data_IF_156606942068
#
_entry.id   IF_156606942068
#
_cell.length_a   1.000
_cell.length_b   1.000
_cell.length_c   1.000
_cell.angle_alpha   90.00
_cell.angle_beta   90.00
_cell.angle_gamma   90.00
#
_symmetry.space_group_name_H-M   'P 1'
#
loop_
_entity.id
_entity.type
_entity.pdbx_description
1 polymer ?
#
# COMPACT_ATOMS: atom_id res chain seq x y z
N UNK A 1 -9.89 5.61 10.49
CA UNK A 1 -10.39 4.66 9.22
C UNK A 1 -10.87 3.48 9.68
N UNK A 2 -9.82 2.65 10.16
CA UNK A 2 -9.95 1.25 10.24
C UNK A 2 -11.05 1.50 11.59
N UNK A 3 -10.52 1.33 12.59
CA UNK A 3 -11.78 1.39 13.63
C UNK A 3 -12.56 2.01 13.78
N UNK A 4 -12.91 3.24 12.94
CA UNK A 4 -14.51 3.57 12.24
C UNK A 4 -15.18 2.94 11.40
N UNK A 5 -14.94 2.28 9.80
CA UNK A 5 -15.36 1.10 9.58
C UNK A 5 -15.56 -0.24 10.66
N UNK A 6 -14.88 -0.11 11.81
CA UNK A 6 -15.05 -1.94 12.32
C UNK A 6 -16.69 -0.85 13.27
N UNK A 7 -16.64 -0.05 13.62
CA UNK A 7 -17.83 0.52 14.55
C UNK A 7 -19.32 0.63 13.32
N UNK A 8 -19.10 1.31 12.34
CA UNK A 8 -20.26 1.27 11.17
C UNK A 8 -20.01 0.49 10.31
N UNK A 9 -19.52 -0.14 10.15
CA UNK A 9 -19.97 -1.39 8.94
C UNK A 9 -19.97 -2.52 9.64
N UNK A 10 -21.11 -3.26 8.79
CA UNK A 10 -21.22 -4.54 9.28
C UNK A 10 -20.37 -5.69 8.88
N UNK A 11 -20.10 -7.00 9.33
CA UNK A 11 -18.97 -7.61 9.06
C UNK A 11 -18.86 -8.50 7.43
N UNK A 12 -20.14 -8.49 7.16
CA UNK A 12 -20.33 -8.86 5.63
C UNK A 12 -19.86 -8.38 4.71
N UNK A 13 -19.87 -6.33 5.15
CA UNK A 13 -19.94 -5.80 4.07
C UNK A 13 -18.71 -4.50 4.09
N UNK A 14 -18.15 -5.26 5.23
CA UNK A 14 -16.79 -4.49 5.97
C UNK A 14 -15.95 -4.48 4.67
N UNK A 15 -15.43 -5.77 3.79
CA UNK A 15 -14.65 -5.86 2.69
C UNK A 15 -14.89 -4.83 1.73
N UNK A 16 -16.13 -4.96 1.19
CA UNK A 16 -16.28 -4.04 0.34
C UNK A 16 -16.00 -2.26 0.83
N UNK A 17 -16.60 -1.81 1.45
CA UNK A 17 -16.29 -0.68 2.21
C UNK A 17 -14.69 -0.20 2.14
N UNK A 18 -14.35 -1.24 2.83
CA UNK A 18 -12.26 -1.01 3.25
C UNK A 18 -11.92 -0.62 1.67
N UNK A 19 -12.57 -1.90 0.92
CA UNK A 19 -11.80 -1.16 -0.20
C UNK A 19 -12.17 0.32 -1.23
N UNK A 20 -13.02 0.31 -0.65
CA UNK A 20 -13.83 1.67 -1.86
C UNK A 20 -12.64 2.86 -0.73
N UNK A 21 -12.43 2.87 0.55
CA UNK A 21 -11.46 3.72 1.41
C UNK A 21 -10.12 3.76 0.65
N UNK A 22 -9.56 2.26 0.98
CA UNK A 22 -8.21 1.93 0.06
C UNK A 22 -8.09 2.90 -1.81
N UNK A 23 -9.36 2.44 -2.39
CA UNK A 23 -8.84 2.97 -3.43
C UNK A 23 -9.27 4.35 -3.54
N UNK A 24 -9.87 5.25 -2.95
CA UNK A 24 -9.30 6.55 -2.47
C UNK A 24 -8.29 7.14 -2.61
N UNK A 25 -6.91 6.36 -1.75
CA UNK A 25 -5.24 6.67 -1.47
C UNK A 25 -5.10 6.95 -3.25
N UNK A 26 -5.07 5.79 -3.57
CA UNK A 26 -4.82 5.29 -5.04
C UNK A 26 -5.29 6.78 -6.17
N UNK A 27 -6.16 6.47 -5.96
CA UNK A 27 -7.22 7.88 -6.95
C UNK A 27 -7.03 9.11 -6.48
N UNK A 28 -6.21 9.68 -4.92
CA UNK A 28 -5.96 10.75 -4.44
C UNK A 28 -4.16 11.23 -5.29
N UNK A 29 -3.80 10.08 -5.01
CA UNK A 29 -2.59 10.06 -5.62
C UNK A 29 -2.39 10.08 -7.32
N UNK A 30 -3.08 9.28 -8.04
CA UNK A 30 -3.67 9.69 -9.46
C UNK A 30 -3.62 11.28 -9.85
N UNK A 31 -4.58 11.78 -9.11
CA UNK A 31 -4.85 13.05 -9.48
C UNK A 31 -4.08 14.04 -8.56
N UNK A 32 -3.36 14.35 -7.67
CA UNK A 32 -2.42 15.14 -7.00
C UNK A 32 -0.97 15.01 -7.65
N UNK A 33 -0.57 14.24 -8.60
CA UNK A 33 0.87 13.86 -8.86
C UNK A 33 0.32 15.10 -10.24
N UNK A 34 -0.24 15.03 -11.05
CA UNK A 34 -0.29 15.59 -12.42
C UNK A 34 -1.14 17.00 -12.19
N UNK A 35 -1.91 17.48 -10.78
CA UNK A 35 -2.39 18.11 -10.56
C UNK A 35 -1.32 19.75 -10.20
N UNK A 36 -0.65 18.51 -8.94
CA UNK A 36 0.64 19.15 -8.47
C UNK A 36 1.66 19.77 -9.77
N UNK A 37 2.37 18.90 -10.63
CA UNK A 37 2.93 19.16 -11.82
C UNK A 37 2.53 20.39 -12.73
N UNK A 38 1.09 20.91 -12.67
CA UNK A 38 0.72 21.37 -13.63
C UNK A 38 0.46 22.95 -12.47
N UNK A 39 0.32 22.92 -11.18
CA UNK A 39 0.24 24.07 -10.36
C UNK A 39 1.65 24.39 -10.52
N UNK A 40 2.56 23.50 -10.56
CA UNK A 40 4.24 23.90 -10.47
C UNK A 40 4.71 24.72 -11.81
N UNK A 41 4.18 24.49 -12.89
CA UNK A 41 4.45 24.91 -14.28
C UNK A 41 3.76 26.97 -14.55
N UNK A 42 2.78 26.66 -13.63
CA UNK A 42 2.20 27.98 -13.34
C UNK A 42 3.11 29.08 -12.83
N UNK A 43 3.40 30.65 -13.94
CA UNK A 43 4.38 31.59 -13.08
C UNK A 43 3.67 31.83 -11.89
N UNK A 44 2.35 31.77 -11.92
CA UNK A 44 1.42 32.81 -10.53
C UNK A 44 2.28 31.87 -8.93
N UNK A 45 2.79 33.39 -8.39
CA UNK A 45 3.06 33.12 -6.75
C UNK A 45 4.59 31.94 -6.96
N UNK A 46 5.34 32.49 -7.69
CA UNK A 46 6.31 31.14 -7.75
C UNK A 46 5.91 30.31 -8.30
N UNK A 47 5.14 29.32 -8.80
CA UNK A 47 4.81 27.64 -9.32
C UNK A 47 4.70 27.17 -7.86
N UNK A 48 5.74 26.69 -7.77
CA UNK A 48 5.57 25.63 -6.90
C UNK A 48 4.96 25.99 -5.27
N UNK A 49 4.86 26.90 -4.78
CA UNK A 49 3.84 27.02 -3.17
C UNK A 49 2.24 26.48 -3.78
N UNK A 50 2.00 27.15 -5.15
CA UNK A 50 0.72 26.92 -5.37
C UNK A 50 0.08 25.42 -5.29
N UNK A 51 1.06 24.32 -4.99
CA UNK A 51 0.54 23.09 -4.60
C UNK A 51 0.19 23.11 -3.49
N UNK A 52 0.92 23.62 -2.77
CA UNK A 52 0.60 23.38 -0.88
C UNK A 52 -0.14 24.41 -0.54
N UNK A 53 -0.75 25.59 -1.39
CA UNK A 53 -1.94 26.74 -0.97
C UNK A 53 -3.28 25.95 -1.05
N UNK A 54 -3.30 24.97 -2.47
CA UNK A 54 -4.06 24.47 -3.37
C UNK A 54 -4.69 23.16 -2.24
N UNK A 55 -3.87 22.09 -2.30
CA UNK A 55 -3.68 21.01 -1.01
C UNK A 55 -4.37 21.17 0.32
N UNK A 56 -3.68 22.42 0.52
CA UNK A 56 -3.58 22.55 2.15
C UNK A 56 -5.25 23.73 2.55
N UNK A 57 -5.48 23.95 1.24
CA UNK A 57 -6.93 24.57 1.37
C UNK A 57 -7.85 23.49 1.50
N UNK A 58 -7.81 22.77 0.24
CA UNK A 58 -8.79 21.09 0.39
C UNK A 58 -9.37 20.72 1.69
N UNK A 59 -7.68 20.32 1.88
CA UNK A 59 -7.50 19.72 3.27
C UNK A 59 -8.59 20.49 4.47
N UNK A 60 -8.65 21.93 4.50
CA UNK A 60 -8.86 22.54 5.52
C UNK A 60 -10.60 22.64 5.27
N UNK A 61 -10.84 22.53 4.51
CA UNK A 61 -12.85 22.65 3.59
C UNK A 61 -12.86 21.10 4.07
N UNK A 62 -12.07 20.13 3.59
CA UNK A 62 -12.35 18.74 4.03
C UNK A 62 -12.49 18.58 5.58
N UNK A 63 -11.47 19.01 6.28
CA UNK A 63 -11.28 18.75 7.65
C UNK A 63 -13.13 19.65 8.35
N UNK A 64 -13.16 20.94 7.53
CA UNK A 64 -14.86 21.56 8.26
C UNK A 64 -16.25 20.67 8.12
N UNK A 65 -16.08 19.79 7.11
CA UNK A 65 -16.75 18.94 6.12
C UNK A 65 -16.87 17.76 7.71
N UNK A 66 -15.58 16.88 8.18
CA UNK A 66 -15.63 16.23 8.25
C UNK A 66 -15.85 16.36 10.20
N UNK A 67 -15.95 17.17 10.55
CA UNK A 67 -16.52 17.49 12.17
C UNK A 67 -18.00 18.10 11.68
N UNK A 68 -18.35 18.33 10.65
CA UNK A 68 -19.90 18.18 10.89
C UNK A 68 -20.61 16.95 10.46
N UNK A 69 -19.94 16.13 10.08
CA UNK A 69 -20.37 14.80 9.32
C UNK A 69 -20.33 13.77 9.54
N UNK A 70 -19.23 13.75 10.39
CA UNK A 70 -18.55 12.32 10.70
C UNK A 70 -18.22 12.26 12.46
N UNK A 71 -19.24 11.23 12.81
CA UNK A 71 -19.39 10.77 14.13
C UNK A 71 -18.38 9.87 14.67
N UNK A 72 -18.17 9.18 16.17
CA UNK A 72 -17.15 8.29 15.95
C UNK A 72 -18.04 7.09 16.29
N UNK A 73 -19.48 7.17 16.61
CA UNK A 73 -20.62 6.08 17.00
C UNK A 73 -22.08 5.89 15.70
N UNK A 74 -22.17 5.05 15.54
CA UNK A 74 -23.50 5.41 15.04
C UNK A 74 -24.84 6.09 16.08
N UNK A 75 -24.39 5.61 17.54
CA UNK A 75 -25.26 5.59 18.75
C UNK A 75 -25.00 7.49 18.97
N UNK A 76 -23.98 8.09 18.66
CA UNK A 76 -23.86 9.45 18.55
C UNK A 76 -24.30 10.13 17.06
N UNK A 77 -24.67 9.78 16.05
CA UNK A 77 -25.08 10.38 14.79
C UNK A 77 -26.34 10.65 15.25
N UNK A 78 -26.80 12.09 14.81
CA UNK A 78 -28.56 12.84 15.35
C UNK A 78 -28.94 12.41 13.94
N UNK A 79 -28.90 11.97 12.53
CA UNK A 79 -29.37 11.78 11.48
C UNK A 79 -29.17 11.00 10.87
N UNK A 80 -29.35 9.64 11.62
CA UNK A 80 -29.18 8.25 11.37
C UNK A 80 -30.45 7.92 11.19
N UNK A 81 -30.93 6.77 9.95
CA UNK A 81 -32.25 6.25 10.06
C UNK A 81 -32.22 4.90 11.56
N UNK A 82 -33.53 4.94 12.14
CA UNK A 82 -33.30 4.45 13.68
C UNK A 82 -33.18 2.78 13.11
N UNK A 83 -33.74 2.69 11.88
CA UNK A 83 -33.80 1.46 11.24
C UNK A 83 -32.26 0.62 11.16
N UNK A 84 -31.71 1.75 10.78
CA UNK A 84 -30.22 1.02 10.11
C UNK A 84 -29.11 1.16 11.37
N UNK A 85 -29.50 1.76 12.34
CA UNK A 85 -28.78 2.28 13.55
C UNK A 85 -28.80 1.00 13.90
N UNK A 86 -30.07 0.35 14.31
CA UNK A 86 -31.22 -1.04 15.15
C UNK A 86 -30.08 -2.38 14.70
N UNK A 87 -30.10 -2.14 13.29
CA UNK A 87 -28.92 -3.18 12.17
C UNK A 87 -28.18 -2.87 12.37
N UNK A 88 -27.12 -1.77 12.44
CA UNK A 88 -25.63 -1.76 12.85
C UNK A 88 -25.51 -2.00 14.31
N UNK A 89 -25.93 -1.60 14.91
CA UNK A 89 -25.99 -2.06 16.77
C UNK A 89 -26.03 -3.15 16.84
N UNK A 90 -27.32 -4.33 16.04
CA UNK A 90 -27.28 -5.59 16.19
C UNK A 90 -26.36 -6.61 15.58
N UNK A 91 -25.53 -5.71 14.18
CA UNK A 91 -24.35 -7.01 13.46
C UNK A 91 -23.46 -6.68 14.08
N UNK A 92 -23.08 -5.33 14.77
CA UNK A 92 -21.92 -4.80 15.01
C UNK A 92 -21.49 -5.64 15.63
N UNK A 93 -20.17 -7.21 16.41
CA UNK A 93 -20.35 -7.90 17.27
C UNK A 93 -19.79 -6.90 18.38
N UNK A 94 -20.47 -6.60 19.00
CA UNK A 94 -20.01 -6.43 20.68
C UNK A 94 -18.97 -6.46 20.81
N UNK A 95 -17.87 -5.70 20.90
CA UNK A 95 -16.34 -6.09 21.56
C UNK A 95 -16.90 -7.10 22.83
N UNK A 96 -16.78 -7.90 22.93
CA UNK A 96 -17.02 -8.59 24.58
C UNK A 96 -15.70 -7.71 25.44
N UNK A 97 -15.78 -7.12 26.31
CA UNK A 97 -15.08 -6.50 27.27
C UNK A 97 -14.66 -7.51 28.04
N UNK A 98 -15.35 -8.50 27.90
CA UNK A 98 -15.46 -9.80 29.29
C UNK A 98 -14.16 -10.42 28.69
N UNK A 99 -13.96 -10.88 27.71
CA UNK A 99 -12.61 -11.91 27.33
C UNK A 99 -10.87 -11.01 27.01
N UNK A 100 -10.98 -9.97 27.63
CA UNK A 100 -9.77 -9.67 27.25
C UNK A 100 -8.67 -10.10 28.06
N UNK A 101 -8.47 -11.47 27.59
CA UNK A 101 -7.35 -11.76 27.81
C UNK A 101 -5.63 -11.16 26.60
N UNK A 102 -5.47 -10.20 27.42
CA UNK A 102 -4.64 -9.25 26.81
C UNK A 102 -3.09 -9.88 26.09
N UNK A 103 -3.10 -9.09 24.50
CA UNK A 103 -2.69 -9.22 23.61
C UNK A 103 -1.25 -10.09 23.96
N UNK A 104 -1.37 -11.34 23.47
CA UNK A 104 0.30 -12.18 23.35
C UNK A 104 1.33 -11.76 22.95
N UNK A 105 1.94 -10.66 22.94
CA UNK A 105 2.77 -9.65 22.32
C UNK A 105 3.98 -10.58 22.72
N UNK A 106 4.47 -11.52 23.50
CA UNK A 106 5.53 -12.56 22.94
C UNK A 106 5.28 -13.01 22.11
N UNK A 107 4.23 -13.94 22.23
CA UNK A 107 4.09 -14.82 21.35
C UNK A 107 3.87 -15.04 19.77
N UNK A 108 3.49 -13.33 19.72
CA UNK A 108 3.40 -12.91 18.45
C UNK A 108 4.96 -12.45 18.04
N UNK A 109 5.31 -12.07 18.69
CA UNK A 109 7.29 -11.60 18.50
C UNK A 109 8.07 -13.05 18.29
N UNK A 110 7.30 -13.96 18.67
CA UNK A 110 8.33 -15.09 18.25
C UNK A 110 7.66 -16.00 17.61
N UNK A 111 6.91 -15.59 16.42
CA UNK A 111 6.24 -16.44 15.59
C UNK A 111 6.70 -15.76 13.87
N UNK A 112 7.32 -16.80 13.74
CA UNK A 112 8.36 -16.90 12.51
C UNK A 112 7.09 -16.18 11.82
N UNK A 113 5.98 -16.73 10.86
CA UNK A 113 4.91 -16.39 10.33
C UNK A 113 4.79 -14.50 10.27
N UNK A 114 5.17 -14.38 11.35
CA UNK A 114 4.69 -12.51 11.66
C UNK A 114 5.58 -12.09 11.10
N UNK A 115 7.35 -12.44 11.05
CA UNK A 115 8.40 -11.73 10.72
C UNK A 115 8.28 -11.72 9.22
N UNK A 116 7.77 -13.31 8.80
CA UNK A 116 8.02 -13.50 7.12
C UNK A 116 7.13 -12.38 6.83
N UNK A 117 5.87 -12.07 6.98
CA UNK A 117 4.96 -10.69 6.58
C UNK A 117 5.53 -9.27 6.82
N UNK A 118 6.04 -9.03 7.93
CA UNK A 118 6.80 -7.74 8.31
C UNK A 118 8.29 -7.71 7.14
N UNK A 119 8.74 -8.51 7.19
CA UNK A 119 9.94 -8.24 6.85
C UNK A 119 9.93 -8.03 4.85
N UNK A 120 8.79 -9.01 4.53
CA UNK A 120 8.35 -8.87 3.18
C UNK A 120 7.53 -7.36 2.83
N UNK A 121 6.99 -7.01 3.84
CA UNK A 121 6.09 -5.54 3.68
C UNK A 121 6.94 -4.79 3.56
N UNK A 122 8.33 -4.38 4.74
CA UNK A 122 8.90 -4.01 4.46
C UNK A 122 9.98 -3.83 3.20
N UNK A 123 10.41 -4.59 2.51
CA UNK A 123 10.48 -4.79 1.38
C UNK A 123 10.19 -3.95 0.11
N UNK A 124 8.51 -4.35 0.01
CA UNK A 124 7.56 -4.11 -0.81
C UNK A 124 7.49 -2.36 -0.44
N UNK A 125 7.39 -1.89 0.43
CA UNK A 125 7.28 -0.31 1.02
C UNK A 125 8.63 0.28 0.10
N UNK A 126 9.61 -0.40 0.62
CA UNK A 126 11.04 0.19 0.11
C UNK A 126 11.09 0.07 -1.56
N UNK A 127 10.55 -0.86 -2.06
CA UNK A 127 10.25 -0.54 -3.57
C UNK A 127 9.33 0.91 -3.98
N UNK A 128 8.03 0.54 -3.13
CA UNK A 128 6.96 1.20 -3.95
C UNK A 128 7.53 2.83 -3.11
N UNK A 129 7.98 2.92 -2.02
CA UNK A 129 8.85 4.61 -1.67
C UNK A 129 9.84 5.27 -2.60
N UNK A 130 11.15 3.79 -3.45
CA UNK A 130 11.81 4.09 -3.94
C UNK A 130 11.17 4.83 -5.56
N UNK A 131 10.15 3.99 -5.66
CA UNK A 131 9.46 4.51 -6.84
C UNK A 131 8.61 6.11 -7.16
N UNK A 132 8.40 6.67 -5.53
CA UNK A 132 7.54 7.41 -5.09
C UNK A 132 8.48 8.69 -5.27
N UNK A 133 9.97 8.60 -4.48
CA UNK A 133 10.55 9.47 -4.30
C UNK A 133 11.63 9.75 -5.48
N UNK A 134 11.80 8.70 -5.74
CA UNK A 134 13.44 8.38 -6.55
C UNK A 134 12.91 9.01 -7.96
N UNK A 135 11.66 8.22 -8.91
CA UNK A 135 11.18 8.02 -10.12
C UNK A 135 10.75 9.75 -10.39
N UNK A 136 10.93 11.02 -9.97
CA UNK A 136 10.67 11.86 -10.48
C UNK A 136 11.80 12.41 -10.86
N UNK A 137 12.71 12.24 -9.79
CA UNK A 137 14.09 12.84 -10.25
C UNK A 137 14.33 12.07 -11.38
N UNK A 138 14.75 10.92 -10.82
CA UNK A 138 15.30 9.81 -12.15
C UNK A 138 14.52 10.46 -13.72
N UNK A 139 13.14 11.25 -14.07
CA UNK A 139 12.63 11.36 -14.78
C UNK A 139 13.39 13.02 -15.08
N UNK A 140 13.48 14.01 -14.48
CA UNK A 140 13.92 14.83 -14.58
C UNK A 140 15.91 14.92 -15.07
N UNK A 141 16.43 14.28 -14.25
CA UNK A 141 17.90 14.21 -14.43
C UNK A 141 18.47 13.62 -15.14
N UNK A 142 17.73 12.58 -15.62
CA UNK A 142 18.22 11.35 -16.66
C UNK A 142 17.82 11.55 -17.87
N UNK A 143 16.55 11.27 -17.93
CA UNK A 143 15.66 11.63 -18.81
C UNK A 143 15.36 12.40 -19.73
N UNK A 144 15.93 13.89 -18.86
CA UNK A 144 15.85 15.52 -19.24
C UNK A 144 13.83 15.43 -19.48
N UNK A 145 13.00 14.91 -18.92
CA UNK A 145 11.81 15.49 -19.23
C UNK A 145 11.46 16.82 -18.21
N UNK A 146 10.19 17.13 -19.15
CA UNK A 146 10.27 18.78 -18.40
C UNK A 146 9.41 18.56 -17.02
N UNK A 147 9.06 19.00 -16.27
CA UNK A 147 8.01 19.22 -14.93
C UNK A 147 7.01 18.60 -15.32
N UNK A 148 5.96 19.14 -15.96
CA UNK A 148 4.71 18.54 -16.21
C UNK A 148 4.13 17.23 -16.61
N UNK A 149 5.43 17.03 -17.91
CA UNK A 149 5.89 15.98 -18.32
C UNK A 149 5.93 14.40 -17.42
N UNK A 150 6.96 15.07 -16.89
CA UNK A 150 7.35 14.23 -15.44
C UNK A 150 6.18 13.34 -14.59
N UNK A 151 5.73 14.52 -14.01
CA UNK A 151 4.74 14.22 -13.68
C UNK A 151 3.16 14.01 -13.87
N UNK A 152 3.06 14.06 -14.66
CA UNK A 152 1.59 13.16 -15.36
C UNK A 152 2.06 11.82 -16.09
N UNK A 153 3.51 11.36 -16.28
CA UNK A 153 4.83 10.35 -16.65
C UNK A 153 4.30 9.54 -15.14
N UNK A 154 4.98 10.24 -14.32
CA UNK A 154 5.06 9.17 -13.02
C UNK A 154 3.93 9.30 -12.22
N UNK A 155 2.81 9.53 -12.49
CA UNK A 155 1.60 8.80 -11.77
C UNK A 155 0.88 7.46 -12.59
N UNK A 156 1.41 7.30 -14.29
CA UNK A 156 0.94 6.19 -14.79
C UNK A 156 1.13 5.18 -13.92
N UNK A 157 2.55 4.57 -13.49
CA UNK A 157 2.69 3.44 -12.72
C UNK A 157 2.06 3.29 -11.29
N UNK A 158 1.56 4.22 -10.89
CA UNK A 158 0.16 3.93 -9.67
C UNK A 158 -1.28 3.93 -10.49
N UNK A 159 -1.30 4.26 -11.50
CA UNK A 159 -2.77 4.33 -11.81
C UNK A 159 -2.61 2.84 -12.37
N UNK A 160 -1.65 2.11 -13.14
CA UNK A 160 -1.37 0.65 -13.39
C UNK A 160 -1.61 -0.18 -12.11
N UNK A 161 -1.00 -0.21 -11.62
CA UNK A 161 -1.06 -0.75 -10.16
C UNK A 161 -2.48 -1.02 -9.59
N UNK A 162 -3.17 0.07 -9.36
CA UNK A 162 -4.08 0.04 -8.88
C UNK A 162 -5.24 -0.14 -9.63
N UNK A 163 -5.55 -0.17 -11.13
CA UNK A 163 -6.28 -1.06 -11.62
C UNK A 163 -6.14 -2.44 -11.95
N UNK A 164 -4.61 -3.02 -11.86
CA UNK A 164 -4.11 -4.65 -12.13
C UNK A 164 -4.47 -4.74 -10.69
N UNK A 165 -4.29 -3.83 -9.52
CA UNK A 165 -4.48 -4.57 -8.48
C UNK A 165 -5.86 -4.96 -8.29
N UNK A 166 -6.83 -4.14 -8.72
CA UNK A 166 -8.11 -4.69 -8.59
C UNK A 166 -8.67 -5.85 -9.36
N UNK A 167 -8.16 -5.95 -10.54
CA UNK A 167 -7.86 -6.83 -11.56
C UNK A 167 -7.42 -8.64 -10.97
N UNK A 168 -6.47 -8.55 -10.31
CA UNK A 168 -5.80 -9.59 -9.78
C UNK A 168 -6.41 -10.17 -8.58
N UNK A 169 -7.31 -9.16 -7.65
CA UNK A 169 -7.66 -9.31 -6.39
C UNK A 169 -9.32 -9.84 -6.48
N UNK A 170 -9.90 -9.57 -8.16
CA UNK A 170 -11.06 -10.01 -8.27
C UNK A 170 -10.85 -11.55 -9.06
N UNK A 171 -9.26 -11.65 -9.10
CA UNK A 171 -9.15 -13.02 -10.28
C UNK A 171 -8.96 -13.90 -8.83
N UNK A 172 -8.07 -13.25 -7.94
CA UNK A 172 -7.73 -14.19 -6.67
C UNK A 172 -8.96 -14.74 -5.63
N UNK A 173 -9.80 -14.04 -5.91
CA UNK A 173 -11.20 -14.53 -5.33
C UNK A 173 -11.92 -15.94 -5.85
N UNK A 174 -11.92 -15.54 -7.19
CA UNK A 174 -12.36 -16.52 -8.60
C UNK A 174 -11.80 -17.67 -8.17
N UNK A 175 -10.53 -17.30 -8.11
CA UNK A 175 -9.41 -18.81 -8.11
C UNK A 175 -9.83 -19.29 -6.62
N UNK A 176 -10.08 -18.69 -5.40
CA UNK A 176 -10.45 -19.13 -4.04
C UNK A 176 -12.10 -20.16 -4.52
N UNK A 177 -12.89 -18.84 -4.76
CA UNK A 177 -14.34 -19.71 -4.88
C UNK A 177 -14.26 -20.71 -5.45
N UNK A 178 -13.70 -21.13 -6.72
CA UNK A 178 -13.39 -22.57 -7.64
C UNK A 178 -12.52 -23.44 -6.52
N UNK A 179 -12.06 -23.31 -5.50
CA UNK A 179 -11.28 -24.53 -4.82
C UNK A 179 -9.92 -24.70 -5.52
N UNK A 180 -9.44 -23.87 -6.33
CA UNK A 180 -8.20 -24.45 -8.04
C UNK A 180 -7.09 -24.17 -6.87
N UNK A 181 -7.19 -23.30 -6.03
CA UNK A 181 -5.77 -23.10 -5.31
C UNK A 181 -5.99 -23.52 -3.80
N UNK A 182 -4.78 -23.39 -2.29
CA UNK A 182 -5.75 -23.39 -1.32
C UNK A 182 -5.07 -21.75 -0.83
N UNK A 183 -5.46 -20.94 0.69
CA UNK A 183 -5.56 -19.93 0.94
C UNK A 183 -4.21 -19.71 0.85
N UNK A 184 -2.96 -20.52 1.42
CA UNK A 184 -1.50 -20.74 1.37
C UNK A 184 -0.88 -20.11 0.01
N UNK A 185 -1.59 -20.82 -0.78
CA UNK A 185 -0.61 -20.97 -2.29
C UNK A 185 -0.99 -19.64 -3.33
N UNK A 186 -2.08 -19.63 -2.66
CA UNK A 186 -3.00 -18.12 -3.18
C UNK A 186 -1.79 -16.86 -2.77
N UNK A 187 -1.78 -16.26 -1.56
CA UNK A 187 -0.93 -15.86 -0.84
C UNK A 187 0.29 -15.72 -1.35
N UNK A 188 1.29 -17.12 -1.40
CA UNK A 188 2.54 -16.93 -2.04
C UNK A 188 2.46 -16.84 -3.12
N UNK A 189 1.46 -17.24 -4.09
CA UNK A 189 1.43 -16.70 -5.79
C UNK A 189 2.01 -15.20 -5.29
N UNK A 190 0.48 -14.79 -5.37
CA UNK A 190 0.29 -12.96 -5.25
C UNK A 190 1.03 -12.30 -4.85
N UNK A 191 2.17 -12.76 -3.38
CA UNK A 191 3.15 -11.73 -3.54
C UNK A 191 4.31 -12.40 -3.93
N UNK A 192 4.48 -13.22 -4.59
CA UNK A 192 5.71 -13.36 -5.71
C UNK A 192 5.50 -12.62 -6.77
N UNK A 193 4.60 -12.40 -7.54
CA UNK A 193 3.93 -11.64 -8.50
C UNK A 193 4.19 -10.11 -7.82
N UNK A 194 3.41 -9.45 -6.89
CA UNK A 194 3.66 -7.95 -6.34
C UNK A 194 5.15 -7.67 -5.57
N UNK A 195 6.56 -8.95 -5.61
CA UNK A 195 7.84 -8.74 -5.58
C UNK A 195 8.43 -8.67 -6.81
N UNK A 196 8.27 -9.36 -7.47
CA UNK A 196 8.70 -9.96 -9.14
C UNK A 196 8.27 -8.83 -10.01
N UNK A 197 7.21 -8.35 -9.62
CA UNK A 197 6.86 -7.26 -11.17
C UNK A 197 7.56 -5.86 -11.16
N UNK A 198 7.68 -5.42 -9.71
CA UNK A 198 8.74 -4.52 -9.98
C UNK A 198 10.05 -4.32 -10.04
N UNK A 199 10.56 -5.90 -9.40
CA UNK A 199 12.15 -5.93 -9.23
C UNK A 199 12.68 -6.12 -10.62
N UNK A 200 11.92 -6.81 -11.88
CA UNK A 200 11.39 -6.80 -13.25
C UNK A 200 11.57 -5.28 -13.98
N UNK A 201 10.62 -4.93 -12.81
CA UNK A 201 10.41 -3.12 -14.00
C UNK A 201 11.71 -2.63 -13.66
N UNK A 202 12.64 -2.63 -12.34
CA UNK A 202 14.03 -1.91 -12.34
C UNK A 202 14.95 -2.41 -12.61
N UNK A 203 15.31 -3.88 -13.18
CA UNK A 203 15.81 -4.44 -14.14
C UNK A 203 15.89 -3.69 -15.83
N UNK A 204 14.48 -3.77 -16.14
CA UNK A 204 14.09 -3.46 -17.33
C UNK A 204 14.35 -2.07 -17.70
N UNK A 205 14.39 -1.26 -16.33
CA UNK A 205 14.80 0.18 -17.04
C UNK A 205 16.09 0.39 -17.09
N UNK A 206 16.98 -0.48 -16.24
CA UNK A 206 18.30 -0.11 -16.40
C UNK A 206 19.08 -0.85 -17.83
N UNK A 207 18.35 -1.95 -18.33
CA UNK A 207 18.49 -2.17 -19.67
C UNK A 207 17.92 -0.68 -20.95
N UNK A 208 16.76 -0.20 -20.46
CA UNK A 208 16.40 0.65 -20.98
C UNK A 208 17.48 2.03 -21.40
N UNK A 209 18.29 2.13 -20.49
CA UNK A 209 19.23 3.54 -20.13
C UNK A 209 18.17 4.42 -20.62
N UNK A 210 18.17 5.32 -21.81
CA UNK A 210 18.11 7.00 -22.13
C UNK A 210 16.36 6.59 -22.44
N UNK A 211 16.21 5.12 -22.88
CA UNK A 211 14.81 5.60 -23.93
C UNK A 211 13.84 5.85 -23.32
N UNK A 212 13.41 6.96 -22.94
CA UNK A 212 11.91 7.10 -22.43
C UNK A 212 10.88 6.70 -22.52
N UNK A 213 10.55 5.84 -24.04
CA UNK A 213 9.20 5.17 -23.94
C UNK A 213 9.63 3.48 -23.22
N UNK A 214 10.54 2.99 -23.27
CA UNK A 214 11.10 1.95 -22.92
C UNK A 214 11.01 2.18 -21.33
N UNK A 215 11.35 2.92 -20.89
CA UNK A 215 11.80 2.65 -19.20
C UNK A 215 10.37 2.81 -19.08
N UNK A 216 9.21 3.83 -19.42
CA UNK A 216 7.85 4.29 -18.90
C UNK A 216 7.14 2.87 -19.07
N UNK A 217 7.26 1.92 -19.79
CA UNK A 217 6.81 0.90 -20.29
C UNK A 217 7.09 -0.03 -19.39
N UNK A 218 8.16 -0.45 -19.28
CA UNK A 218 9.05 -1.41 -17.96
C UNK A 218 8.25 -1.10 -16.73
N UNK A 219 8.12 0.26 -16.25
CA UNK A 219 8.13 0.65 -15.25
C UNK A 219 6.25 0.70 -14.78
N UNK A 220 5.46 1.53 -15.92
CA UNK A 220 4.19 1.34 -15.62
C UNK A 220 3.74 0.12 -15.79
N UNK A 221 4.13 -0.94 -17.08
CA UNK A 221 3.59 -2.32 -17.58
C UNK A 221 4.10 -3.35 -16.08
N UNK A 222 5.30 -3.69 -16.32
CA UNK A 222 5.85 -4.85 -15.08
C UNK A 222 5.70 -4.27 -13.35
N UNK A 223 5.89 -2.74 -13.19
CA UNK A 223 5.58 -2.22 -11.93
C UNK A 223 3.98 -1.86 -11.56
N UNK A 224 2.97 -2.04 -12.32
CA UNK A 224 1.67 -2.39 -12.25
C UNK A 224 1.09 -3.78 -11.43
N UNK A 225 2.03 -4.83 -11.47
CA UNK A 225 2.29 -5.97 -10.64
C UNK A 225 2.57 -5.99 -9.37
N UNK A 226 2.62 -4.50 -8.73
CA UNK A 226 3.08 -4.85 -7.51
C UNK A 226 1.63 -4.19 -6.99
N UNK A 227 0.15 -4.04 -7.61
CA UNK A 227 -0.65 -4.32 -7.54
C UNK A 227 -1.36 -5.49 -6.78
N UNK A 228 -0.82 -6.28 -6.95
CA UNK A 228 -1.08 -8.23 -6.21
C UNK A 228 -0.43 -7.70 -4.96
N UNK A 229 0.03 -6.62 -4.03
CA UNK A 229 0.11 -7.02 -2.94
C UNK A 229 -1.20 -6.93 -2.03
N UNK A 230 -2.22 -6.98 -2.69
CA UNK A 230 -3.69 -6.55 -1.93
C UNK A 230 -3.89 -7.92 -1.74
N UNK A 231 -4.16 -8.11 -2.47
CA UNK A 231 -4.47 -10.19 -2.61
C UNK A 231 -3.51 -11.10 -2.34
N UNK A 232 -2.13 -10.80 -1.91
CA UNK A 232 -1.08 -11.62 -1.04
C UNK A 232 -1.21 -10.87 0.27
N UNK A 233 0.02 -10.32 0.85
CA UNK A 233 0.60 -10.05 1.46
C UNK A 233 -0.93 -9.65 2.86
N UNK A 234 -1.42 -8.84 2.17
CA UNK A 234 -2.44 -7.52 3.09
C UNK A 234 -3.40 -8.63 3.49
N UNK A 235 -4.17 -9.98 2.91
CA UNK A 235 -4.55 -10.65 2.79
C UNK A 235 -4.65 -11.70 4.20
N UNK A 236 -3.09 -12.26 4.14
CA UNK A 236 -2.83 -12.91 4.83
C UNK A 236 -2.64 -12.70 6.43
N UNK A 237 -2.47 -11.48 6.68
CA UNK A 237 -2.65 -10.79 8.14
C UNK A 237 -4.15 -11.28 8.73
N UNK A 238 -5.12 -11.73 8.02
CA UNK A 238 -6.33 -11.71 7.91
C UNK A 238 -6.71 -13.43 9.08
N UNK A 239 -5.22 -14.09 7.80
CA UNK A 239 -5.80 -15.73 7.61
C UNK A 239 -4.94 -15.91 8.76
N UNK A 240 -3.91 -15.31 9.35
CA UNK A 240 -2.88 -15.87 10.60
C UNK A 240 -3.61 -15.44 11.83
N UNK A 241 -4.08 -14.38 11.72
CA UNK A 241 -5.12 -13.80 13.25
C UNK A 241 -5.95 -12.54 12.67
N UNK A 242 -7.13 -13.36 12.94
CA UNK A 242 -8.37 -12.73 12.61
C UNK A 242 -8.96 -12.25 14.25
N UNK A 243 -8.18 -12.26 15.17
CA UNK A 243 -8.69 -11.98 16.16
C UNK A 243 -8.03 -10.40 16.70
N UNK A 244 -6.67 -10.57 15.80
CA UNK A 244 -5.87 -9.29 16.26
C UNK A 244 -5.12 -9.30 15.10
N UNK A 245 -6.12 -9.09 13.74
CA UNK A 245 -5.44 -8.53 12.52
C UNK A 245 -5.31 -7.56 12.61
N UNK A 246 -6.11 -6.39 12.89
CA UNK A 246 -5.91 -5.35 12.99
C UNK A 246 -4.52 -4.69 13.81
N UNK A 247 -4.51 -5.69 14.69
CA UNK A 247 -2.87 -5.04 15.57
C UNK A 247 -1.96 -5.64 15.07
N UNK A 248 -1.53 -6.70 14.43
CA UNK A 248 -0.86 -6.55 13.77
C UNK A 248 -0.60 -6.25 12.43
N UNK A 249 -1.79 -5.73 11.65
CA UNK A 249 -1.13 -5.17 10.48
C UNK A 249 -0.58 -3.54 10.67
N UNK A 250 -1.26 -3.24 12.09
CA UNK A 250 -0.78 -1.45 12.57
C UNK A 250 0.68 -1.94 13.05
N UNK A 251 1.52 -3.15 13.39
CA UNK A 251 2.77 -3.19 13.93
C UNK A 251 3.71 -3.32 12.76
N UNK A 252 3.30 -4.18 11.90
CA UNK A 252 3.81 -4.79 10.17
C UNK A 252 3.92 -3.55 9.57
N UNK A 253 2.96 -2.79 9.15
CA UNK A 253 2.89 -1.37 8.63
C UNK A 253 3.49 -0.40 9.01
N UNK A 254 3.56 0.20 10.36
CA UNK A 254 4.51 0.89 11.05
C UNK A 254 6.06 0.39 11.13
N UNK A 255 6.33 -1.09 11.05
CA UNK A 255 7.62 -1.54 10.50
C UNK A 255 7.71 -1.20 8.86
N UNK A 256 7.02 -1.47 8.17
CA UNK A 256 7.13 -1.32 6.39
C UNK A 256 7.64 0.28 6.43
N UNK A 257 6.52 1.11 7.15
CA UNK A 257 7.32 2.56 7.13
C UNK A 257 8.14 3.19 7.26
N UNK A 258 8.97 3.05 8.40
CA UNK A 258 10.56 3.14 9.07
C UNK A 258 11.07 2.63 7.97
N UNK A 259 11.05 1.15 7.25
CA UNK A 259 11.74 0.84 6.25
C UNK A 259 11.99 1.73 5.27
N UNK A 260 10.69 1.98 4.63
CA UNK A 260 10.75 2.85 3.55
C UNK A 260 10.98 4.32 3.87
N UNK A 261 10.88 5.05 5.06
CA UNK A 261 11.35 6.15 5.26
C UNK A 261 13.11 6.03 4.80
N UNK A 262 13.95 5.09 5.52
CA UNK A 262 14.94 5.03 4.96
C UNK A 262 15.42 4.87 3.74
N UNK A 263 14.45 4.65 2.61
CA UNK A 263 14.70 4.02 1.44
C UNK A 263 15.71 5.96 0.83
N UNK A 264 14.63 6.66 0.51
CA UNK A 264 15.33 8.01 0.33
C UNK A 264 17.28 8.40 0.87
N UNK A 265 16.77 7.97 2.00
CA UNK A 265 17.99 8.37 2.75
C UNK A 265 19.13 7.83 2.29
N UNK A 266 19.25 6.12 2.27
CA UNK A 266 20.72 5.56 1.36
C UNK A 266 20.39 5.64 0.33
N UNK A 267 19.27 6.25 -0.68
CA UNK A 267 19.51 6.33 -2.27
C UNK A 267 19.81 7.59 -2.04
N UNK A 268 19.85 8.58 -1.32
CA UNK A 268 20.19 10.03 -1.73
C UNK A 268 21.86 9.99 -1.16
N UNK A 269 21.94 8.70 -0.13
CA UNK A 269 23.79 8.75 -0.06
C UNK A 269 24.34 8.05 -1.42
N UNK A 270 23.58 7.39 -1.90
CA UNK A 270 24.57 6.38 -3.01
C UNK A 270 24.63 8.18 -4.41
N UNK A 271 23.35 8.48 -4.55
CA UNK A 271 23.47 9.29 -5.20
C UNK A 271 24.35 10.64 -5.43
N UNK A 272 24.71 10.97 -4.04
CA UNK A 272 25.20 12.34 -3.51
C UNK A 272 26.33 13.03 -4.08
N UNK A 273 26.60 14.17 -5.12
CA UNK A 273 27.50 14.81 -5.47
C UNK A 273 27.40 14.27 -7.30
N UNK A 274 27.15 13.37 -7.64
CA UNK A 274 27.08 12.80 -9.40
C UNK A 274 25.73 11.89 -9.80
N UNK A 275 24.88 12.96 -10.27
CA UNK A 275 23.86 12.10 -10.39
C UNK A 275 23.82 11.25 -12.37
N UNK A 276 24.85 10.12 -11.89
CA UNK A 276 24.99 9.28 -13.05
C UNK A 276 24.07 8.23 -13.41
N UNK A 277 23.99 7.85 -14.30
CA UNK A 277 23.36 6.23 -14.96
C UNK A 277 23.70 5.08 -14.46
N UNK A 278 25.12 4.95 -13.96
CA UNK A 278 25.55 3.69 -13.48
C UNK A 278 25.61 3.82 -11.87
N UNK A 279 25.19 4.68 -11.16
CA UNK A 279 24.36 4.82 -9.29
C UNK A 279 23.19 4.60 -9.67
N UNK A 280 22.60 4.98 -10.77
CA UNK A 280 20.90 4.47 -10.90
C UNK A 280 20.35 3.23 -10.63
N UNK A 281 21.75 2.60 -11.64
CA UNK A 281 21.67 1.13 -11.89
C UNK A 281 21.85 0.17 -10.89
N UNK A 282 22.70 1.39 -9.60
CA UNK A 282 22.89 0.37 -8.20
C UNK A 282 21.62 0.86 -8.03
N UNK A 283 21.30 1.89 -7.25
CA UNK A 283 20.10 1.77 -6.84
C UNK A 283 18.88 0.94 -7.39
N UNK A 284 18.67 0.61 -8.42
CA UNK A 284 17.84 -0.35 -8.94
C UNK A 284 17.76 -1.91 -9.05
N UNK A 285 19.46 -1.89 -8.53
CA UNK A 285 19.83 -3.27 -8.17
C UNK A 285 19.56 -3.12 -7.04
N UNK A 286 19.41 -2.66 -6.06
CA UNK A 286 19.64 -2.75 -4.46
C UNK A 286 18.03 -2.59 -4.19
N UNK A 287 17.54 -1.99 -4.92
CA UNK A 287 15.97 -1.85 -4.05
C UNK A 287 15.21 -3.40 -4.87
N UNK A 288 15.77 -3.91 -5.90
CA UNK A 288 15.28 -5.34 -6.69
C UNK A 288 15.69 -6.55 -5.86
N UNK A 289 17.39 -6.36 -5.42
CA UNK A 289 17.65 -7.16 -4.85
C UNK A 289 16.61 -7.19 -3.54
N UNK A 290 16.58 -6.24 -2.37
CA UNK A 290 15.96 -5.87 -1.36
C UNK A 290 14.33 -7.31 -1.38
N UNK A 291 13.52 -6.59 -2.72
CA UNK A 291 12.23 -6.62 -2.76
C UNK A 291 12.03 -8.49 -2.71
N UNK A 292 13.31 -8.54 -3.50
CA UNK A 292 13.60 -10.13 -3.92
C UNK A 292 13.96 -11.15 -3.19
N UNK A 293 14.85 -10.85 -2.26
CA UNK A 293 15.63 -11.41 -0.72
C UNK A 293 14.20 -11.69 0.45
N UNK A 294 13.61 -10.21 0.45
CA UNK A 294 12.46 -10.45 1.32
C UNK A 294 11.00 -11.37 1.05
N UNK A 295 11.08 -11.21 -0.24
CA UNK A 295 10.11 -12.16 -1.33
C UNK A 295 10.31 -14.20 -0.96
N UNK A 296 11.60 -14.13 -1.09
CA UNK A 296 12.10 -15.57 -0.88
C UNK A 296 11.67 -15.95 0.64
N UNK A 297 12.31 -14.87 1.49
CA UNK A 297 11.94 -15.27 3.32
C UNK A 297 10.44 -15.01 3.16
N UNK A 298 9.46 -14.63 2.94
CA UNK A 298 8.25 -15.28 2.76
C UNK A 298 7.94 -16.66 2.28
N UNK A 299 8.22 -16.91 1.21
CA UNK A 299 7.90 -17.96 0.63
C UNK A 299 8.19 -19.40 0.86
N UNK A 300 9.04 -19.04 1.89
CA UNK A 300 9.82 -20.28 2.48
C UNK A 300 9.15 -20.02 4.32
N UNK A 301 8.83 -19.03 4.94
CA UNK A 301 8.26 -19.55 6.23
C UNK A 301 7.02 -18.17 6.18
N UNK A 302 5.74 -18.08 5.52
CA UNK A 302 4.94 -17.37 5.02
C UNK A 302 3.54 -18.77 5.56
N UNK A 303 2.74 -18.71 6.49
CA UNK A 303 1.55 -19.77 6.95
C UNK A 303 0.44 -18.90 6.41
N UNK A 304 -0.61 -19.64 5.97
CA UNK A 304 -1.89 -19.44 6.35
C UNK A 304 -2.37 -19.85 7.06
N UNK A 305 -2.36 -20.56 7.83
CA UNK A 305 -2.84 -21.35 8.95
C UNK A 305 -2.98 -20.40 10.59
N UNK A 306 -4.16 -20.38 11.06
CA UNK A 306 -4.41 -19.79 12.22
C UNK A 306 -3.60 -20.09 13.40
N UNK A 307 -2.66 -19.28 13.84
CA UNK A 307 -1.74 -19.68 14.59
C UNK A 307 -2.23 -19.56 16.29
N UNK A 308 -1.42 -20.52 16.53
CA UNK A 308 -2.17 -21.40 18.00
C UNK A 308 -2.60 -20.03 19.23
N UNK A 309 -2.04 -18.79 18.98
CA UNK A 309 -2.17 -17.95 19.89
C UNK A 309 -3.27 -16.67 19.69
N UNK A 310 -4.00 -16.80 18.03
CA UNK A 310 -5.13 -16.00 17.86
C UNK A 310 -6.10 -17.39 18.45
N UNK A 311 -6.03 -18.47 18.21
CA UNK A 311 -7.33 -19.76 18.87
C UNK A 311 -6.84 -19.03 20.76
N UNK A 312 -8.10 -18.29 20.85
CA UNK A 312 -8.35 -17.83 22.54
C UNK A 312 -8.00 -19.87 23.03
N UNK A 313 -7.51 -19.57 24.08
CA UNK A 313 -7.69 -21.15 24.75
C UNK A 313 -8.97 -21.44 25.57
N UNK A 314 -9.18 -22.48 25.28
CA UNK A 314 -10.00 -23.34 25.08
C UNK A 314 -10.14 -23.90 26.64
#
# INVERSE_FOLDING_TARGET
MHSMLACWVPPLERSKFAAVVYAGANFGTVISLPVSGWLCSLEFWGGWPLAFYLFGGLGIIWYAFWLIFVFDTPAQHTKIDPLERAYIEATVEKKDEENDTGVPWLSIFTSLPMWAIAITQCGQSWAFYTLLTELPTYMDKILHFDVQQDAFFSALPYLSSWLVGLGISSFADALLARQLLSPLTSFKLWNTVASLGPSLSFIGAIWAECDRMMVMMMLAGLGSLQGAVYAGNQMNHIALAPRFAGTLYGLTNAAANACGFLAPYVIGMIVQGHETLARWHTVFWLAAGINMATNCFYLIFASATEQPWSRGSS
#
